data_IF_514471144751
#
_entry.id   IF_514471144751
#
_cell.length_a   1.000
_cell.length_b   1.000
_cell.length_c   1.000
_cell.angle_alpha   90.00
_cell.angle_beta   90.00
_cell.angle_gamma   90.00
#
_symmetry.space_group_name_H-M   'P 1'
#
loop_
_entity.id
_entity.type
_entity.pdbx_description
1 polymer ?
#
# COMPACT_ATOMS: atom_id res chain seq x y z
N UNK A 1 -1.88 -35.90 -15.14
CA UNK A 1 -2.45 -34.68 -14.32
C UNK A 1 -2.87 -34.90 -13.63
N UNK A 2 -2.01 -34.84 -11.56
CA UNK A 2 -2.68 -35.50 -10.76
C UNK A 2 -3.09 -34.11 -10.13
N UNK A 3 -4.56 -34.30 -9.81
CA UNK A 3 -4.68 -32.89 -8.81
C UNK A 3 -4.07 -33.08 -7.82
N UNK A 4 -3.03 -32.32 -7.21
CA UNK A 4 -2.59 -32.20 -5.61
C UNK A 4 -3.85 -31.88 -4.80
N UNK A 5 -4.77 -33.07 -4.26
CA UNK A 5 -5.56 -32.64 -3.09
C UNK A 5 -4.95 -31.39 -1.84
N UNK A 6 -5.71 -30.72 -1.45
CA UNK A 6 -4.90 -29.55 -0.48
C UNK A 6 -4.71 -29.93 0.62
N UNK A 7 -3.46 -30.41 1.32
CA UNK A 7 -3.71 -30.89 3.09
C UNK A 7 -4.51 -30.24 3.43
N UNK A 8 -4.99 -31.10 4.75
CA UNK A 8 -6.16 -31.05 5.21
C UNK A 8 -5.35 -29.98 6.77
N UNK A 9 -6.64 -28.71 6.61
CA UNK A 9 -6.41 -27.83 7.88
C UNK A 9 -6.05 -28.59 8.83
N UNK A 10 -5.42 -28.79 9.89
CA UNK A 10 -5.55 -29.00 11.24
C UNK A 10 -6.29 -27.85 12.43
N UNK A 11 -7.34 -28.10 13.21
CA UNK A 11 -8.14 -27.17 13.76
C UNK A 11 -6.74 -26.55 14.48
N UNK A 12 -7.02 -25.15 14.31
CA UNK A 12 -5.96 -24.12 14.80
C UNK A 12 -6.77 -24.12 16.46
N UNK A 13 -5.73 -24.86 17.68
CA UNK A 13 -5.76 -24.75 18.80
C UNK A 13 -5.91 -23.20 19.16
N UNK A 14 -7.17 -22.53 19.53
CA UNK A 14 -7.57 -21.65 20.47
C UNK A 14 -5.76 -20.85 20.93
N UNK A 15 -5.61 -20.14 19.88
CA UNK A 15 -4.46 -19.55 19.89
C UNK A 15 -4.81 -17.74 21.21
N UNK A 16 -4.24 -18.33 22.26
CA UNK A 16 -4.13 -17.19 22.74
C UNK A 16 -3.64 -15.97 22.30
N UNK A 17 -4.66 -14.76 21.61
CA UNK A 17 -3.70 -13.83 21.10
C UNK A 17 -2.71 -13.18 22.33
N UNK A 18 -1.16 -13.23 22.11
CA UNK A 18 -0.27 -12.49 22.58
C UNK A 18 -1.07 -10.94 23.25
N UNK A 19 -0.75 -10.53 24.41
CA UNK A 19 -1.15 -9.25 24.45
C UNK A 19 0.17 -8.42 23.75
N UNK A 20 -0.24 -6.99 22.69
CA UNK A 20 0.62 -6.63 21.91
C UNK A 20 1.64 -6.01 23.32
N UNK A 21 3.01 -5.88 22.73
CA UNK A 21 4.38 -5.05 23.39
C UNK A 21 3.95 -3.89 23.83
N UNK A 22 3.37 -3.30 24.82
CA UNK A 22 3.27 -1.49 24.66
C UNK A 22 4.57 -1.06 24.40
N UNK A 23 5.53 -1.07 24.36
CA UNK A 23 7.34 -0.92 23.96
C UNK A 23 6.96 -1.11 22.53
N UNK A 24 6.19 -1.74 21.50
CA UNK A 24 6.12 -1.77 20.63
C UNK A 24 4.44 -1.24 19.76
N UNK A 25 3.61 -0.94 20.94
CA UNK A 25 2.65 -0.74 20.55
C UNK A 25 1.97 0.37 21.17
N UNK A 26 2.51 1.46 21.52
CA UNK A 26 1.91 2.38 22.67
C UNK A 26 0.43 2.72 22.37
N UNK A 27 -0.30 2.08 23.93
CA UNK A 27 -1.85 2.71 23.90
C UNK A 27 -2.80 2.01 23.01
N UNK A 28 -2.36 1.19 22.18
CA UNK A 28 -3.17 -0.23 21.46
C UNK A 28 -3.89 -0.79 22.59
N UNK A 29 -3.06 -1.00 24.18
CA UNK A 29 -4.39 -1.80 25.02
C UNK A 29 -4.50 -1.12 25.67
N UNK A 30 -5.27 0.10 25.52
CA UNK A 30 -5.78 1.24 25.95
C UNK A 30 -7.33 1.28 25.24
N UNK A 31 -8.80 1.25 26.18
CA UNK A 31 -9.80 0.95 25.38
C UNK A 31 -10.15 2.56 25.18
N UNK A 32 -10.86 3.30 23.80
CA UNK A 32 -11.04 4.36 23.49
C UNK A 32 -12.47 4.57 24.51
N UNK A 33 -12.30 5.91 24.99
CA UNK A 33 -13.71 6.56 26.13
C UNK A 33 -14.97 6.40 25.77
N UNK A 34 -15.03 7.10 24.38
CA UNK A 34 -16.11 7.56 23.66
C UNK A 34 -17.60 5.86 23.46
N UNK A 35 -17.95 6.08 24.65
CA UNK A 35 -19.36 5.40 24.72
C UNK A 35 -20.19 5.42 23.59
N UNK A 36 -21.18 6.48 23.27
CA UNK A 36 -22.22 7.14 22.58
C UNK A 36 -21.51 6.41 20.86
N UNK A 37 -20.14 6.89 20.18
CA UNK A 37 -19.56 6.49 18.74
C UNK A 37 -19.47 4.75 18.90
N UNK A 38 -19.15 4.18 20.19
CA UNK A 38 -19.30 2.78 20.07
C UNK A 38 -20.91 2.31 20.49
N UNK A 39 -22.09 2.81 20.41
CA UNK A 39 -22.90 2.29 20.24
C UNK A 39 -23.87 2.34 18.81
N UNK A 40 -23.33 3.76 18.22
CA UNK A 40 -23.46 4.03 16.76
C UNK A 40 -22.74 3.01 15.56
N UNK A 41 -21.56 2.65 16.11
CA UNK A 41 -20.94 1.48 15.55
C UNK A 41 -21.33 0.35 15.87
N UNK A 42 -21.78 0.05 16.78
CA UNK A 42 -22.45 -1.08 17.00
C UNK A 42 -23.99 -0.97 16.14
N UNK A 43 -24.82 -0.63 16.01
CA UNK A 43 -26.14 -0.33 15.01
C UNK A 43 -25.27 -0.45 13.56
N UNK A 44 -24.67 0.36 13.41
CA UNK A 44 -24.44 0.19 11.92
C UNK A 44 -23.55 -1.41 11.73
N UNK A 45 -22.78 -2.16 12.22
CA UNK A 45 -22.34 -3.18 12.24
C UNK A 45 -23.10 -4.13 11.84
N UNK A 46 -24.12 -4.16 13.14
CA UNK A 46 -25.04 -4.98 13.21
C UNK A 46 -26.11 -5.32 11.96
N UNK A 47 -26.69 -3.77 11.27
CA UNK A 47 -27.01 -4.06 10.21
C UNK A 47 -26.20 -4.24 8.61
N UNK A 48 -24.48 -3.93 8.93
CA UNK A 48 -24.23 -4.83 7.59
C UNK A 48 -23.85 -6.13 7.50
N UNK A 49 -23.33 -6.74 8.98
CA UNK A 49 -23.05 -7.70 9.10
C UNK A 49 -24.67 -8.71 8.52
N UNK A 50 -25.87 -8.41 9.08
CA UNK A 50 -27.22 -9.25 8.74
C UNK A 50 -26.90 -9.36 6.95
N UNK A 51 -26.29 -8.92 5.96
CA UNK A 51 -26.73 -9.44 4.49
C UNK A 51 -24.80 -10.08 4.23
N UNK A 52 -24.30 -9.98 4.70
CA UNK A 52 -22.49 -11.02 4.82
C UNK A 52 -22.29 -12.33 4.86
N UNK A 53 -21.96 -13.42 4.27
CA UNK A 53 -21.96 -14.08 3.80
C UNK A 53 -20.87 -14.87 5.08
N UNK A 54 -21.22 -14.23 6.26
CA UNK A 54 -20.04 -15.07 7.23
C UNK A 54 -21.08 -15.14 8.80
N UNK A 55 -20.47 -15.53 9.84
CA UNK A 55 -21.23 -16.11 10.78
C UNK A 55 -20.45 -15.06 12.01
N UNK A 56 -21.68 -14.18 12.84
CA UNK A 56 -20.85 -13.17 14.05
C UNK A 56 -21.41 -14.22 15.66
N UNK A 57 -20.91 -14.54 16.05
CA UNK A 57 -21.10 -14.72 17.41
C UNK A 57 -20.89 -13.36 18.71
N UNK A 58 -22.31 -12.86 19.04
CA UNK A 58 -21.70 -11.98 19.80
C UNK A 58 -22.80 -12.30 21.06
N UNK A 59 -22.07 -12.74 22.27
CA UNK A 59 -22.57 -13.44 23.35
C UNK A 59 -23.73 -14.64 23.22
N UNK A 60 -25.15 -14.43 23.18
CA UNK A 60 -25.70 -15.23 23.08
C UNK A 60 -26.66 -14.97 21.45
N UNK A 61 -26.35 -13.92 20.74
CA UNK A 61 -26.59 -13.93 19.68
C UNK A 61 -25.77 -14.17 18.53
N UNK A 62 -26.21 -14.79 17.55
CA UNK A 62 -26.00 -14.56 16.07
C UNK A 62 -26.33 -14.29 14.83
N UNK A 63 -25.35 -13.78 14.38
CA UNK A 63 -25.69 -12.54 12.93
C UNK A 63 -24.59 -13.23 11.41
N UNK A 64 -25.54 -12.64 10.56
CA UNK A 64 -25.10 -12.72 9.20
C UNK A 64 -25.45 -14.28 8.37
N UNK A 65 -25.01 -14.27 7.61
CA UNK A 65 -25.76 -15.70 7.01
C UNK A 65 -25.02 -16.77 6.49
N UNK A 66 -24.06 -16.98 7.70
CA UNK A 66 -23.13 -18.38 8.14
C UNK A 66 -22.58 -17.95 6.86
N UNK A 67 -21.29 -18.95 7.13
CA UNK A 67 -20.03 -18.53 6.88
C UNK A 67 -18.69 -18.66 7.87
N UNK A 68 -17.72 -17.99 7.76
CA UNK A 68 -16.84 -18.38 8.56
C UNK A 68 -17.13 -17.24 10.03
N UNK A 69 -16.54 -17.68 10.67
CA UNK A 69 -16.85 -17.47 12.42
C UNK A 69 -16.16 -16.39 12.40
N UNK A 70 -16.65 -15.02 13.17
CA UNK A 70 -15.98 -14.24 13.90
C UNK A 70 -16.44 -14.26 15.47
N UNK A 71 -16.34 -14.64 16.22
CA UNK A 71 -16.43 -14.09 17.60
C UNK A 71 -15.97 -13.06 18.39
N UNK A 72 -17.24 -12.42 19.05
CA UNK A 72 -16.98 -10.83 19.65
C UNK A 72 -17.12 -11.39 20.92
N UNK A 73 -15.26 -11.53 21.68
CA UNK A 73 -14.73 -11.89 22.76
C UNK A 73 -15.25 -10.45 23.87
N UNK A 74 -14.88 -9.08 23.65
CA UNK A 74 -15.28 -8.06 23.93
C UNK A 74 -15.81 -7.15 23.56
N UNK A 75 -17.32 -6.60 23.60
CA UNK A 75 -17.80 -6.52 22.46
C UNK A 75 -18.21 -4.82 23.11
N UNK A 76 -17.73 -4.02 24.03
CA UNK A 76 -18.06 -2.77 24.57
C UNK A 76 -16.61 -2.54 23.68
N UNK A 77 -15.29 -3.07 24.44
CA UNK A 77 -14.19 -2.68 23.94
C UNK A 77 -13.59 -2.67 22.17
N UNK A 78 -14.62 -3.45 21.38
CA UNK A 78 -14.46 -3.72 19.82
C UNK A 78 -15.33 -2.59 19.20
N UNK A 79 -16.72 -2.26 19.87
CA UNK A 79 -17.45 -1.54 19.41
C UNK A 79 -16.97 -0.02 19.58
N UNK A 80 -16.38 0.20 20.66
CA UNK A 80 -15.55 1.32 21.26
C UNK A 80 -14.31 1.47 19.92
N UNK A 81 -13.67 0.98 20.02
CA UNK A 81 -12.94 1.17 19.09
C UNK A 81 -13.14 0.57 17.84
N UNK A 82 -13.98 0.25 16.92
CA UNK A 82 -14.91 0.60 15.64
C UNK A 82 -14.85 1.80 15.39
N UNK A 83 -15.63 2.44 16.51
CA UNK A 83 -16.54 3.76 16.79
C UNK A 83 -15.82 5.24 16.72
N UNK A 84 -14.38 4.74 17.26
CA UNK A 84 -13.17 5.61 17.07
C UNK A 84 -12.35 5.92 16.04
N UNK A 85 -11.97 4.54 15.21
CA UNK A 85 -11.49 5.02 14.33
C UNK A 85 -11.95 3.73 13.43
N UNK A 86 -13.03 3.58 12.95
CA UNK A 86 -13.26 2.59 11.90
C UNK A 86 -12.17 1.39 11.44
N UNK A 87 -11.91 1.25 10.14
CA UNK A 87 -10.89 0.35 9.87
C UNK A 87 -10.06 -0.29 10.88
N UNK A 88 -9.27 0.47 11.10
CA UNK A 88 -8.23 0.63 12.11
C UNK A 88 -8.63 0.38 13.76
N UNK A 89 -9.73 0.79 14.06
CA UNK A 89 -9.79 0.26 15.26
C UNK A 89 -10.62 -0.91 14.95
N UNK A 90 -10.74 -1.55 13.96
CA UNK A 90 -11.53 -2.98 13.59
C UNK A 90 -10.18 -3.85 13.67
N UNK A 91 -9.02 -3.30 13.04
CA UNK A 91 -8.03 -4.04 13.10
C UNK A 91 -7.29 -4.41 15.13
N UNK A 92 -7.24 -3.04 15.19
CA UNK A 92 -6.82 -3.09 16.47
C UNK A 92 -7.32 -3.65 17.61
N UNK A 93 -8.85 -4.22 17.44
CA UNK A 93 -9.25 -4.80 18.17
C UNK A 93 -9.39 -6.57 18.08
N UNK A 94 -8.96 -6.62 16.67
CA UNK A 94 -8.42 -8.01 16.35
C UNK A 94 -6.93 -8.16 17.40
N UNK A 95 -5.97 -7.65 17.30
CA UNK A 95 -4.22 -7.14 17.74
C UNK A 95 -4.26 -7.24 19.16
N UNK A 96 -5.36 -7.08 19.76
CA UNK A 96 -5.91 -7.16 21.66
C UNK A 96 -6.52 -8.57 21.81
N UNK A 97 -7.37 -9.12 20.71
CA UNK A 97 -8.30 -9.68 21.18
C UNK A 97 -9.63 -9.39 21.34
N UNK A 98 -10.13 -8.63 21.24
CA UNK A 98 -11.38 -8.14 21.09
C UNK A 98 -12.34 -8.95 20.67
N UNK A 99 -12.12 -9.69 19.19
CA UNK A 99 -12.50 -10.68 18.35
C UNK A 99 -11.53 -11.79 18.22
N UNK A 100 -12.34 -12.64 17.64
CA UNK A 100 -11.24 -14.16 16.98
C UNK A 100 -12.01 -14.64 15.72
N UNK A 101 -11.05 -15.19 14.98
CA UNK A 101 -11.46 -15.80 13.93
C UNK A 101 -10.38 -17.13 13.86
N UNK A 102 -10.80 -18.51 13.74
CA UNK A 102 -10.39 -19.08 13.02
C UNK A 102 -9.75 -19.72 11.76
N UNK A 103 -10.45 -18.71 10.79
CA UNK A 103 -10.42 -18.50 9.16
C UNK A 103 -10.28 -17.01 9.24
N UNK A 104 -8.86 -16.07 9.17
CA UNK A 104 -8.86 -14.60 9.05
C UNK A 104 -9.14 -14.34 7.20
N UNK A 105 -8.24 -15.17 6.34
CA UNK A 105 -8.66 -14.33 5.29
C UNK A 105 -10.20 -14.60 4.55
N UNK A 106 -10.58 -16.23 5.02
CA UNK A 106 -12.03 -16.43 4.69
C UNK A 106 -12.81 -15.11 5.34
N UNK A 107 -12.62 -15.18 6.31
CA UNK A 107 -13.67 -13.63 7.22
C UNK A 107 -13.50 -12.23 6.79
N UNK A 108 -11.86 -12.10 5.78
CA UNK A 108 -12.19 -10.40 5.69
C UNK A 108 -12.32 -10.20 4.12
N UNK A 109 -12.37 -11.82 3.16
CA UNK A 109 -12.66 -11.98 2.06
C UNK A 109 -14.37 -11.17 1.74
N UNK A 110 -15.45 -11.54 2.33
CA UNK A 110 -17.22 -10.66 2.39
C UNK A 110 -16.60 -9.44 2.88
N UNK A 111 -16.59 -9.39 3.63
CA UNK A 111 -15.74 -8.02 4.19
C UNK A 111 -15.13 -6.76 3.21
N UNK A 112 -14.08 -7.11 2.68
CA UNK A 112 -13.19 -6.67 1.71
C UNK A 112 -14.32 -6.43 0.34
N UNK A 113 -14.86 -7.40 0.36
CA UNK A 113 -16.15 -7.53 -1.20
C UNK A 113 -16.83 -5.94 -1.04
N UNK A 114 -17.16 -5.94 -0.07
CA UNK A 114 -18.80 -5.20 0.29
C UNK A 114 -18.67 -3.84 0.76
N UNK A 115 -16.95 -3.72 1.29
CA UNK A 115 -17.03 -2.80 1.72
C UNK A 115 -16.93 -1.22 1.49
N UNK A 116 -17.61 -1.25 0.00
CA UNK A 116 -17.97 0.47 -0.49
C UNK A 116 -18.89 0.47 -0.36
N UNK A 117 -20.09 -0.97 -0.42
CA UNK A 117 -21.44 -0.90 0.08
C UNK A 117 -21.49 -1.13 1.14
N UNK A 118 -21.22 -1.30 2.28
CA UNK A 118 -21.29 -1.65 3.67
C UNK A 118 -21.66 -0.01 4.24
N UNK A 119 -21.43 1.06 4.26
CA UNK A 119 -21.43 2.58 4.43
C UNK A 119 -22.65 3.01 3.20
N UNK A 120 -23.52 3.87 3.57
CA UNK A 120 -24.47 4.23 2.13
C UNK A 120 -23.63 5.41 2.22
N UNK A 121 -23.62 6.25 0.64
CA UNK A 121 -23.01 7.37 0.31
C UNK A 121 -23.35 8.05 0.72
N UNK A 122 -24.24 8.83 1.24
CA UNK A 122 -24.93 9.60 1.77
C UNK A 122 -24.00 9.93 3.84
N UNK A 123 -23.76 8.81 4.22
CA UNK A 123 -23.07 8.40 5.40
C UNK A 123 -21.46 8.04 5.43
N UNK A 124 -21.16 8.12 4.22
CA UNK A 124 -19.94 8.18 3.60
C UNK A 124 -19.69 9.71 3.15
N UNK A 125 -20.25 10.25 2.97
CA UNK A 125 -19.61 11.74 2.54
C UNK A 125 -20.01 12.99 3.94
N UNK A 126 -20.15 12.61 4.86
CA UNK A 126 -20.75 12.88 6.40
C UNK A 126 -19.15 12.15 6.86
N UNK A 127 -18.89 11.19 6.87
CA UNK A 127 -17.61 10.62 7.48
C UNK A 127 -16.14 11.40 6.68
N UNK A 128 -16.26 10.98 5.52
CA UNK A 128 -15.15 11.51 4.73
C UNK A 128 -14.85 13.51 5.70
N UNK A 129 -15.90 14.06 5.84
CA UNK A 129 -15.34 15.10 6.19
C UNK A 129 -15.19 16.06 7.68
N UNK A 130 -15.59 14.61 8.28
CA UNK A 130 -15.07 14.18 10.29
C UNK A 130 -13.92 13.66 10.16
N UNK A 131 -13.36 12.49 9.07
CA UNK A 131 -12.32 11.39 9.38
C UNK A 131 -11.02 11.98 8.44
N UNK A 132 -11.41 12.36 7.44
CA UNK A 132 -9.98 13.22 6.56
C UNK A 132 -9.81 14.61 7.60
N UNK A 133 -10.34 14.92 8.15
CA UNK A 133 -10.38 16.45 8.48
C UNK A 133 -9.06 16.52 8.78
N UNK A 134 -7.63 15.67 9.22
CA UNK A 134 -6.47 16.13 9.71
C UNK A 134 -5.81 14.76 9.49
N UNK A 135 -5.15 15.10 8.32
CA UNK A 135 -3.54 14.76 8.47
C UNK A 135 -2.66 14.85 9.39
N UNK A 136 -2.44 14.05 10.55
CA UNK A 136 -1.45 14.78 11.76
C UNK A 136 -0.13 15.63 11.01
N UNK A 137 0.21 16.37 11.63
CA UNK A 137 1.60 17.19 11.65
C UNK A 137 2.61 16.58 11.40
N UNK A 138 2.52 15.38 11.44
CA UNK A 138 3.63 14.67 11.82
C UNK A 138 3.94 13.54 10.53
N UNK A 139 2.70 13.39 9.54
CA UNK A 139 2.74 12.88 8.10
C UNK A 139 3.21 13.51 7.23
N UNK A 140 3.04 15.03 7.53
CA UNK A 140 3.69 16.10 6.31
C UNK A 140 5.09 15.42 5.98
N UNK A 141 5.39 14.97 4.58
CA UNK A 141 6.27 15.07 4.00
C UNK A 141 7.76 15.79 3.34
N UNK A 142 7.79 16.65 4.74
CA UNK A 142 8.99 17.11 4.70
C UNK A 142 10.27 16.55 4.53
N UNK A 143 11.28 16.67 4.17
CA UNK A 143 12.68 15.93 3.78
C UNK A 143 12.77 15.05 5.37
N UNK A 144 12.57 15.34 6.24
CA UNK A 144 12.35 14.47 7.67
C UNK A 144 11.34 13.96 8.28
N UNK A 145 10.14 14.10 7.89
CA UNK A 145 9.37 13.39 8.17
C UNK A 145 8.97 12.36 7.09
N UNK A 146 9.44 12.45 5.89
CA UNK A 146 9.13 11.60 4.57
C UNK A 146 10.70 10.64 5.26
N UNK A 147 11.67 10.85 5.79
CA UNK A 147 12.52 9.74 6.24
C UNK A 147 11.81 9.05 7.62
N UNK A 148 11.35 9.85 8.43
CA UNK A 148 10.25 8.95 9.94
C UNK A 148 8.97 8.75 9.19
N UNK A 149 8.43 8.65 8.09
CA UNK A 149 7.36 8.17 7.34
C UNK A 149 7.52 7.10 7.12
N UNK A 150 8.52 6.58 6.09
CA UNK A 150 9.32 5.95 5.50
C UNK A 150 9.54 4.92 6.56
N UNK A 151 10.41 5.34 7.75
CA UNK A 151 11.17 4.34 8.62
C UNK A 151 9.42 3.71 9.30
N UNK A 152 8.68 4.31 9.60
CA UNK A 152 7.71 3.55 10.39
C UNK A 152 6.84 2.31 9.16
N UNK A 153 6.89 2.63 7.86
CA UNK A 153 6.46 1.82 6.90
C UNK A 153 7.15 0.71 6.45
N UNK A 154 8.88 0.58 6.64
CA UNK A 154 9.34 -0.43 6.27
C UNK A 154 10.44 -0.98 7.49
N UNK A 155 10.19 -0.17 8.64
CA UNK A 155 10.88 -1.18 9.63
C UNK A 155 10.21 -2.22 10.17
N UNK A 156 8.81 -3.01 9.38
CA UNK A 156 8.67 -4.22 9.10
C UNK A 156 9.77 -4.83 8.41
N UNK A 157 10.52 -5.61 9.78
CA UNK A 157 11.49 -6.40 8.66
C UNK A 157 11.90 -7.06 7.80
N UNK A 158 12.63 -6.91 6.94
CA UNK A 158 13.11 -7.52 5.75
C UNK A 158 12.05 -8.97 5.62
N UNK A 159 12.75 -10.02 6.65
CA UNK A 159 12.22 -11.42 7.38
C UNK A 159 10.37 -11.04 7.06
N UNK A 160 9.86 -10.22 7.41
CA UNK A 160 8.17 -9.99 7.02
C UNK A 160 8.03 -9.80 5.20
N UNK A 161 8.49 -9.32 4.71
CA UNK A 161 8.33 -8.69 3.22
C UNK A 161 9.09 -10.13 2.86
N UNK A 162 10.10 -10.67 3.21
CA UNK A 162 10.45 -11.93 2.32
C UNK A 162 9.04 -13.06 1.99
N UNK A 163 8.65 -13.33 3.71
CA UNK A 163 7.66 -14.10 3.56
C UNK A 163 6.67 -14.03 2.71
N UNK A 164 6.04 -12.54 2.33
CA UNK A 164 4.64 -13.03 1.15
C UNK A 164 5.56 -11.93 -0.49
N UNK A 165 6.69 -11.65 -0.41
CA UNK A 165 7.03 -11.21 -1.55
C UNK A 165 7.88 -12.12 -2.54
N UNK A 166 7.56 -11.98 -3.98
CA UNK A 166 8.33 -13.24 -4.69
C UNK A 166 9.92 -12.61 -4.58
N UNK A 167 10.49 -13.45 -5.30
CA UNK A 167 11.96 -13.31 -5.40
C UNK A 167 12.82 -12.28 -6.18
N UNK A 168 11.63 -11.75 -6.63
CA UNK A 168 12.15 -9.91 -6.91
C UNK A 168 12.12 -9.08 -5.97
N UNK A 169 11.16 -9.09 -4.81
CA UNK A 169 11.18 -8.74 -3.83
C UNK A 169 10.62 -7.19 -4.34
N UNK A 170 9.69 -7.50 -5.14
CA UNK A 170 8.79 -6.23 -5.16
C UNK A 170 7.61 -5.89 -4.96
N UNK A 171 7.76 -4.82 -4.02
CA UNK A 171 6.65 -4.39 -3.18
C UNK A 171 5.57 -3.22 -4.15
N UNK A 172 5.01 -3.67 -4.95
CA UNK A 172 4.17 -3.32 -5.89
C UNK A 172 3.29 -4.16 -6.50
N UNK A 173 2.06 -3.33 -7.34
CA UNK A 173 1.25 -4.40 -7.84
C UNK A 173 2.01 -5.28 -9.32
N UNK A 174 1.58 -6.33 -9.35
CA UNK A 174 2.47 -7.01 -10.69
C UNK A 174 1.14 -7.04 -11.89
N UNK A 175 2.19 -7.24 -12.86
CA UNK A 175 1.66 -7.11 -14.12
C UNK A 175 1.01 -8.49 -14.78
N UNK A 176 0.38 -9.01 -14.52
CA UNK A 176 0.24 -10.08 -15.07
C UNK A 176 -0.53 -10.52 -16.59
N UNK A 177 -0.12 -11.69 -17.04
CA UNK A 177 -0.56 -11.87 -18.80
C UNK A 177 -1.86 -12.41 -18.26
N UNK A 178 -2.70 -12.65 -19.31
CA UNK A 178 -3.79 -12.96 -19.53
C UNK A 178 -3.57 -14.45 -19.05
N UNK A 179 -4.14 -15.31 -18.25
CA UNK A 179 -4.21 -16.54 -17.46
C UNK A 179 -3.12 -16.91 -16.90
N UNK A 180 -1.96 -16.34 -16.55
CA UNK A 180 -1.05 -16.11 -15.62
C UNK A 180 -1.16 -16.15 -14.41
N UNK A 181 -0.74 -17.05 -13.97
CA UNK A 181 -0.78 -16.67 -12.08
C UNK A 181 0.74 -16.30 -11.39
N UNK A 182 1.27 -16.66 -12.10
CA UNK A 182 3.24 -16.36 -11.57
C UNK A 182 3.92 -15.37 -11.76
N UNK A 183 3.75 -14.84 -9.78
CA UNK A 183 3.82 -13.26 -9.39
C UNK A 183 5.13 -13.07 -9.65
N UNK A 184 6.77 -14.02 -10.20
CA UNK A 184 7.89 -13.46 -10.72
C UNK A 184 7.50 -13.25 -12.27
N UNK A 185 6.78 -13.62 -12.92
CA UNK A 185 6.98 -13.19 -14.38
C UNK A 185 6.06 -12.06 -14.25
N UNK A 186 4.77 -11.91 -13.78
CA UNK A 186 3.83 -10.96 -13.59
C UNK A 186 4.90 -9.41 -13.12
N UNK A 187 5.86 -9.59 -12.17
CA UNK A 187 6.66 -8.29 -11.10
C UNK A 187 8.21 -8.52 -12.73
N UNK A 188 8.39 -9.29 -13.04
CA UNK A 188 9.40 -8.47 -14.38
C UNK A 188 8.96 -8.26 -15.44
N UNK A 189 7.31 -8.94 -15.74
CA UNK A 189 6.66 -8.09 -17.23
C UNK A 189 6.65 -6.61 -16.72
N UNK A 190 5.73 -6.55 -15.65
CA UNK A 190 6.16 -5.02 -15.05
C UNK A 190 7.41 -4.36 -15.21
N UNK A 191 7.98 -4.72 -14.66
CA UNK A 191 9.46 -3.80 -14.87
C UNK A 191 10.10 -3.93 -16.00
N UNK A 192 10.19 -4.87 -16.72
CA UNK A 192 10.17 -4.57 -18.48
C UNK A 192 9.46 -3.77 -18.51
N UNK A 193 7.71 -3.55 -18.76
CA UNK A 193 6.97 -2.93 -19.48
C UNK A 193 7.55 -1.12 -19.13
N UNK A 194 7.84 -1.45 -18.07
CA UNK A 194 8.77 0.52 -17.35
C UNK A 194 9.56 0.81 -17.36
N UNK A 195 10.31 -0.14 -18.20
CA UNK A 195 11.93 0.24 -18.76
C UNK A 195 11.43 0.50 -19.74
N UNK A 196 10.63 -0.04 -20.91
CA UNK A 196 10.97 -0.03 -22.34
C UNK A 196 9.75 1.08 -22.57
N UNK A 197 9.04 1.54 -21.61
CA UNK A 197 8.50 3.11 -21.91
C UNK A 197 8.94 4.27 -22.11
N UNK A 198 9.93 3.98 -20.45
CA UNK A 198 11.18 4.93 -20.50
C UNK A 198 12.47 4.96 -21.30
N UNK A 199 11.78 3.68 -22.41
CA UNK A 199 13.15 3.73 -23.43
C UNK A 199 14.14 3.59 -23.09
N UNK A 200 14.92 2.93 -22.24
CA UNK A 200 15.65 2.53 -21.59
C UNK A 200 16.73 1.36 -22.55
N UNK A 201 17.40 1.29 -22.72
CA UNK A 201 18.65 0.88 -23.81
C UNK A 201 20.61 0.43 -22.97
N UNK A 202 20.76 -0.70 -23.69
CA UNK A 202 22.32 -0.67 -23.08
C UNK A 202 22.95 0.59 -23.16
N UNK A 203 24.06 0.83 -22.03
CA UNK A 203 24.80 1.63 -22.44
C UNK A 203 24.30 3.24 -21.68
N UNK A 204 22.66 3.27 -21.60
CA UNK A 204 22.25 4.59 -20.48
C UNK A 204 22.48 4.54 -19.50
N UNK A 205 22.66 6.10 -18.95
CA UNK A 205 22.77 5.98 -17.58
C UNK A 205 20.89 6.30 -16.63
N UNK A 206 20.44 5.26 -16.27
CA UNK A 206 18.98 5.00 -15.52
C UNK A 206 19.09 5.99 -14.11
N UNK A 207 18.06 7.04 -13.54
CA UNK A 207 17.55 7.21 -12.07
C UNK A 207 16.75 6.16 -11.76
N UNK A 208 16.91 5.51 -10.95
CA UNK A 208 15.39 4.83 -10.07
C UNK A 208 14.98 6.04 -9.11
N UNK A 209 13.58 6.21 -8.68
CA UNK A 209 13.66 7.08 -7.37
C UNK A 209 12.62 5.77 -6.90
N UNK A 210 13.52 5.09 -6.32
CA UNK A 210 12.54 4.13 -4.79
C UNK A 210 13.12 2.84 -5.06
N UNK A 211 14.37 2.56 -4.64
CA UNK A 211 15.58 0.86 -4.82
C UNK A 211 14.18 0.58 -4.38
N UNK A 212 13.43 0.50 -3.64
CA UNK A 212 12.95 -0.56 -2.73
C UNK A 212 13.96 -1.34 -2.40
N UNK A 213 14.04 -2.90 -2.79
CA UNK A 213 15.13 -3.65 -3.03
C UNK A 213 15.83 -4.18 -3.73
N UNK A 214 16.34 -3.14 -4.73
CA UNK A 214 16.73 -3.46 -5.97
C UNK A 214 16.35 -4.37 -7.28
N UNK A 215 15.09 -4.75 -7.15
CA UNK A 215 14.76 -5.53 -8.01
C UNK A 215 14.46 -5.03 -9.83
N UNK A 216 14.00 -3.56 -9.05
CA UNK A 216 14.10 -3.32 -11.05
C UNK A 216 15.95 -2.70 -11.26
N UNK A 217 16.45 -2.34 -10.15
CA UNK A 217 17.94 -1.40 -10.53
C UNK A 217 18.68 -3.40 -11.00
N UNK A 218 18.84 -4.03 -10.91
CA UNK A 218 19.23 -5.24 -11.06
C UNK A 218 18.57 -5.33 -12.54
N UNK A 219 17.32 -5.70 -12.74
CA UNK A 219 17.04 -5.76 -13.87
C UNK A 219 17.05 -4.58 -15.10
N UNK A 220 17.30 -3.51 -15.04
CA UNK A 220 17.92 -2.40 -15.82
C UNK A 220 19.03 -3.00 -15.93
N UNK A 221 20.51 -2.89 -15.16
CA UNK A 221 21.69 -3.57 -15.37
C UNK A 221 21.80 -4.72 -15.93
N UNK A 222 20.97 -5.81 -15.83
CA UNK A 222 21.21 -6.51 -16.73
C UNK A 222 20.56 -6.25 -18.23
N UNK A 223 19.60 -5.46 -18.88
CA UNK A 223 19.67 -4.86 -19.83
C UNK A 223 20.84 -4.08 -20.13
N UNK A 224 22.03 -3.84 -19.53
CA UNK A 224 23.12 -3.14 -19.96
C UNK A 224 23.00 -1.99 -19.51
N UNK A 225 21.94 -1.41 -19.06
CA UNK A 225 22.47 0.25 -18.59
C UNK A 225 22.79 0.57 -17.12
N UNK A 226 23.54 1.66 -17.05
CA UNK A 226 23.91 2.16 -15.59
C UNK A 226 22.91 2.47 -14.97
N UNK A 227 22.71 1.98 -13.49
CA UNK A 227 21.76 2.55 -12.93
C UNK A 227 22.24 3.47 -11.63
N UNK A 228 21.93 4.53 -11.33
CA UNK A 228 22.06 5.38 -10.02
C UNK A 228 20.10 4.99 -9.52
N UNK A 229 20.19 4.55 -8.23
CA UNK A 229 18.75 4.63 -7.61
C UNK A 229 18.82 4.83 -6.43
N UNK A 230 17.46 5.47 -5.78
CA UNK A 230 17.64 6.20 -4.40
C UNK A 230 16.60 5.54 -3.39
N UNK A 231 16.77 5.38 -2.71
CA UNK A 231 16.35 5.11 -1.02
C UNK A 231 16.25 6.23 -0.04
N UNK A 232 15.64 6.46 0.52
CA UNK A 232 15.48 6.94 2.25
C UNK A 232 15.50 6.00 3.18
N UNK A 233 15.77 4.79 2.93
CA UNK A 233 15.59 3.74 3.74
C UNK A 233 16.82 3.09 3.95
N UNK A 234 17.18 2.80 5.05
CA UNK A 234 19.00 2.57 4.85
C UNK A 234 19.08 1.00 5.23
N UNK A 235 18.27 -0.01 5.75
CA UNK A 235 17.60 -1.30 5.42
C UNK A 235 17.26 -1.65 4.19
N UNK A 236 16.49 -0.99 3.34
CA UNK A 236 16.21 -1.32 1.91
C UNK A 236 18.01 -1.27 1.05
N UNK A 237 18.54 -0.04 1.21
CA UNK A 237 19.68 -0.18 0.93
C UNK A 237 20.58 -0.96 0.78
N UNK A 238 20.79 -1.48 2.62
CA UNK A 238 21.74 -2.61 2.81
C UNK A 238 21.36 -3.86 1.77
N UNK A 239 20.10 -4.08 2.51
CA UNK A 239 19.63 -5.38 1.24
C UNK A 239 20.02 -4.85 -0.39
N UNK A 240 19.29 -4.09 -0.76
CA UNK A 240 19.47 -3.78 -2.22
C UNK A 240 21.06 -4.24 -2.90
N UNK A 241 21.83 -3.56 -2.11
CA UNK A 241 23.70 -3.23 -2.34
C UNK A 241 23.77 -5.10 -1.86
N UNK A 242 23.13 -5.69 -1.54
CA UNK A 242 23.81 -7.49 -1.27
C UNK A 242 23.04 -7.88 -2.55
N UNK A 243 21.66 -7.55 -2.74
CA UNK A 243 21.27 -8.49 -4.15
C UNK A 243 22.24 -7.54 -5.14
N UNK A 244 21.97 -6.57 -5.54
CA UNK A 244 23.00 -6.40 -6.20
C UNK A 244 24.12 -6.98 -6.70
N UNK A 245 24.98 -7.07 -5.69
CA UNK A 245 26.13 -7.84 -5.92
C UNK A 245 25.75 -9.62 -5.83
N UNK A 246 25.13 -9.95 -5.38
CA UNK A 246 24.36 -11.61 -5.71
C UNK A 246 24.19 -11.76 -7.25
N UNK A 247 23.32 -10.57 -8.05
CA UNK A 247 23.15 -10.64 -9.33
C UNK A 247 24.02 -10.23 -10.12
N UNK A 248 25.41 -10.01 -9.68
CA UNK A 248 26.96 -9.44 -10.35
C UNK A 248 26.72 -8.75 -11.27
N UNK A 249 25.72 -7.65 -11.20
CA UNK A 249 25.95 -5.95 -11.91
C UNK A 249 26.25 -4.85 -11.11
N UNK A 250 26.94 -5.08 -9.42
CA UNK A 250 27.59 -4.19 -8.61
C UNK A 250 28.35 -3.30 -9.64
N UNK A 251 28.97 -3.44 -10.36
CA UNK A 251 30.04 -2.62 -11.45
C UNK A 251 28.74 -1.21 -11.78
N UNK A 252 27.45 -1.66 -12.14
CA UNK A 252 26.60 -0.73 -12.97
C UNK A 252 25.40 -0.16 -12.26
N UNK A 253 25.63 -0.62 -10.91
CA UNK A 253 24.38 -0.17 -10.03
C UNK A 253 24.87 0.89 -8.93
N UNK A 254 24.63 1.92 -8.63
CA UNK A 254 24.68 3.02 -7.33
C UNK A 254 23.56 2.77 -6.37
N UNK A 255 23.78 2.24 -5.30
CA UNK A 255 22.51 3.38 -4.45
C UNK A 255 23.04 3.95 -3.52
N UNK A 256 22.09 4.88 -3.49
CA UNK A 256 22.28 6.72 -2.64
C UNK A 256 21.05 6.36 -1.94
N UNK A 257 21.11 6.67 -0.45
CA UNK A 257 20.68 6.90 0.78
C UNK A 257 20.36 8.59 0.45
N UNK A 258 19.38 9.01 -0.42
CA UNK A 258 19.65 10.22 -0.57
C UNK A 258 17.82 10.50 -0.53
N UNK A 259 17.19 11.75 -0.35
CA UNK A 259 15.42 12.42 -0.92
C UNK A 259 16.19 12.63 -2.35
N UNK A 260 15.19 12.22 -3.35
CA UNK A 260 14.89 12.81 -4.88
C UNK A 260 14.62 14.26 -5.00
N UNK A 261 14.67 14.58 -3.96
CA UNK A 261 14.78 16.44 -3.88
C UNK A 261 16.12 16.87 -3.61
N UNK A 262 17.48 16.27 -3.49
CA UNK A 262 18.33 16.59 -3.33
C UNK A 262 19.52 15.64 -4.42
N UNK A 263 18.89 14.89 -5.07
CA UNK A 263 19.15 14.11 -6.09
C UNK A 263 19.93 14.93 -7.08
N UNK A 264 21.16 14.75 -7.87
CA UNK A 264 21.81 15.90 -8.41
C UNK A 264 22.32 14.90 -9.83
N UNK A 265 22.50 15.29 -11.25
CA UNK A 265 23.58 14.85 -12.47
C UNK A 265 22.06 14.81 -13.48
N UNK A 266 21.82 14.54 -14.58
CA UNK A 266 21.68 14.13 -16.08
C UNK A 266 21.33 12.95 -16.13
N UNK A 267 20.54 12.39 -16.39
CA UNK A 267 20.03 10.48 -16.89
C UNK A 267 19.24 10.95 -18.11
N UNK A 268 19.72 9.13 -19.04
CA UNK A 268 18.88 8.83 -20.13
C UNK A 268 17.78 8.98 -19.66
N UNK A 269 17.43 8.38 -18.63
CA UNK A 269 15.71 8.19 -17.92
C UNK A 269 15.31 8.26 -16.57
N UNK A 270 14.79 8.28 -16.81
CA UNK A 270 14.34 8.31 -15.01
C UNK A 270 12.96 7.42 -15.01
N UNK A 271 13.24 6.76 -14.21
CA UNK A 271 11.87 5.11 -13.26
C UNK A 271 11.72 5.36 -12.18
N UNK A 272 10.20 5.22 -11.90
CA UNK A 272 9.91 5.55 -10.40
C UNK A 272 8.77 4.52 -10.09
N UNK A 273 8.14 3.66 -9.49
CA UNK A 273 6.95 2.68 -9.87
C UNK A 273 6.63 2.81 -7.89
N UNK A 274 5.12 3.46 -8.44
CA UNK A 274 4.43 3.26 -7.11
C UNK A 274 5.10 4.05 -5.66
N UNK A 275 5.55 5.55 -5.85
CA UNK A 275 6.14 6.11 -5.26
C UNK A 275 5.82 7.51 -5.27
N UNK A 276 4.58 8.25 -6.02
CA UNK A 276 3.96 9.15 -5.87
C UNK A 276 2.97 9.49 -4.93
N UNK A 277 2.66 8.18 -4.42
CA UNK A 277 1.67 7.98 -3.39
C UNK A 277 2.07 8.44 -2.28
N UNK A 278 3.47 8.28 -2.21
CA UNK A 278 3.85 8.63 -1.02
C UNK A 278 4.53 10.43 -0.87
N UNK A 279 4.71 10.98 -2.30
CA UNK A 279 5.13 12.40 -2.35
C UNK A 279 3.90 12.79 -1.67
N UNK A 280 2.74 12.89 -1.81
CA UNK A 280 1.29 13.48 -1.36
C UNK A 280 0.76 14.74 -2.81
N UNK A 281 0.23 14.55 -2.93
CA UNK A 281 -0.73 15.83 -3.84
C UNK A 281 -0.11 17.15 -3.58
N UNK A 282 0.34 17.45 -2.37
CA UNK A 282 1.00 18.97 -1.95
C UNK A 282 2.33 19.54 -2.47
N UNK A 283 3.51 18.15 -3.04
CA UNK A 283 4.72 18.03 -3.33
C UNK A 283 4.39 17.61 -4.46
N UNK A 284 3.61 17.59 -5.33
CA UNK A 284 3.26 16.79 -7.08
C UNK A 284 4.52 17.91 -7.96
N UNK A 285 4.05 18.96 -7.35
CA UNK A 285 4.72 19.90 -8.49
C UNK A 285 6.30 19.87 -8.26
N UNK A 286 7.02 19.59 -7.08
CA UNK A 286 8.39 19.50 -6.80
C UNK A 286 8.81 17.92 -6.95
N UNK A 287 8.09 16.96 -7.13
CA UNK A 287 8.47 15.96 -7.58
C UNK A 287 8.58 15.80 -9.10
N UNK A 288 7.72 16.55 -10.08
CA UNK A 288 8.15 16.97 -11.14
C UNK A 288 8.99 17.65 -11.64
N UNK A 289 9.24 18.57 -10.88
CA UNK A 289 10.18 19.65 -11.37
C UNK A 289 11.50 18.96 -10.91
N UNK A 290 11.73 18.00 -10.15
CA UNK A 290 12.61 17.37 -9.96
C UNK A 290 12.65 16.56 -10.87
N UNK A 291 12.19 16.07 -11.56
CA UNK A 291 12.34 15.06 -12.63
C UNK A 291 12.54 15.34 -14.10
N UNK A 292 12.04 16.69 -14.15
CA UNK A 292 12.63 17.62 -15.54
C UNK A 292 13.52 17.98 -15.01
N UNK A 293 14.60 18.16 -13.83
CA UNK A 293 16.03 18.88 -13.58
C UNK A 293 16.22 17.83 -14.30
N UNK A 294 16.05 16.78 -13.84
CA UNK A 294 17.30 15.18 -13.65
C UNK A 294 17.26 14.52 -15.29
N UNK A 295 16.57 15.10 -16.02
CA UNK A 295 16.43 14.24 -17.64
C UNK A 295 17.62 15.29 -18.26
N UNK A 296 18.10 14.01 -18.69
CA UNK A 296 18.92 14.71 -20.38
C UNK A 296 17.80 15.59 -21.50
N UNK A 297 17.99 16.41 -22.23
CA UNK A 297 17.67 17.00 -22.99
C UNK A 297 16.99 15.67 -24.13
N UNK A 298 15.60 15.77 -24.37
CA UNK A 298 14.83 14.03 -24.92
C UNK A 298 14.80 13.00 -24.26
N UNK A 299 15.42 12.84 -22.98
CA UNK A 299 14.97 11.74 -22.05
C UNK A 299 13.69 11.72 -21.54
N UNK A 300 13.32 10.51 -21.04
CA UNK A 300 11.99 10.34 -20.92
C UNK A 300 11.85 9.92 -19.38
N UNK A 301 10.87 9.80 -18.77
CA UNK A 301 10.15 8.96 -17.34
C UNK A 301 9.30 7.90 -17.71
N UNK A 302 9.57 7.21 -17.09
CA UNK A 302 8.97 5.93 -16.72
C UNK A 302 8.20 6.27 -15.38
N UNK A 303 7.00 6.03 -15.52
CA UNK A 303 5.95 6.48 -14.54
C UNK A 303 4.95 5.80 -13.84
N UNK A 304 5.19 4.82 -12.74
CA UNK A 304 4.16 4.03 -12.60
C UNK A 304 3.03 4.38 -11.05
N UNK A 305 2.21 5.04 -10.84
CA UNK A 305 1.79 5.05 -10.09
C UNK A 305 0.87 3.55 -9.77
N UNK A 306 0.65 3.64 -8.21
CA UNK A 306 -0.59 2.19 -8.23
C UNK A 306 -2.03 2.20 -8.92
N UNK A 307 -2.52 1.27 -9.45
CA UNK A 307 -4.30 1.07 -10.05
C UNK A 307 -5.11 1.43 -8.51
N UNK A 308 -5.37 2.57 -8.89
CA UNK A 308 -6.28 3.07 -8.52
C UNK A 308 -7.99 2.08 -8.95
N UNK A 309 -8.63 1.15 -8.41
CA UNK A 309 -10.06 1.11 -8.63
C UNK A 309 -11.20 2.17 -8.98
N UNK A 310 -11.40 2.78 -10.17
CA UNK A 310 -12.23 3.50 -10.51
C UNK A 310 -13.35 4.09 -9.29
N UNK A 311 -14.27 2.90 -8.94
CA UNK A 311 -14.87 2.88 -7.31
C UNK A 311 -14.11 3.31 -6.38
N UNK A 312 -13.23 3.35 -5.56
CA UNK A 312 -12.46 3.35 -4.55
C UNK A 312 -11.49 5.09 -4.84
N UNK A 313 -11.26 5.31 -5.59
CA UNK A 313 -10.58 6.76 -5.88
C UNK A 313 -11.86 8.18 -5.74
N UNK A 314 -11.56 8.75 -4.54
CA UNK A 314 -12.94 9.83 -4.15
C UNK A 314 -12.32 10.61 -5.95
N UNK A 315 -13.97 11.07 -6.18
CA UNK A 315 -14.07 11.67 -8.02
C UNK A 315 -13.07 12.67 -8.05
N UNK A 316 -12.35 13.00 -8.97
CA UNK A 316 -11.44 13.96 -8.95
C UNK A 316 -12.45 14.94 -9.36
N UNK A 317 -12.00 16.35 -7.88
CA UNK A 317 -12.34 17.20 -7.86
C UNK A 317 -12.84 18.66 -9.36
N UNK A 318 -13.95 18.57 -10.28
CA UNK A 318 -14.45 19.01 -10.96
C UNK A 318 -14.30 20.45 -10.71
N UNK A 319 -13.25 20.87 -11.47
CA UNK A 319 -12.54 22.51 -11.25
C UNK A 319 -13.26 22.03 -12.66
N UNK A 320 -14.20 22.85 -12.74
CA UNK A 320 -15.19 23.49 -13.76
C UNK A 320 -14.39 24.45 -14.69
N UNK A 321 -13.84 24.61 -15.79
CA UNK A 321 -12.92 25.59 -16.21
C UNK A 321 -14.26 26.75 -17.00
N UNK A 322 -13.92 27.86 -16.60
CA UNK A 322 -14.44 28.81 -17.04
C UNK A 322 -14.51 28.69 -18.52
N UNK A 323 -15.87 28.90 -18.95
CA UNK A 323 -15.83 29.08 -20.62
C UNK A 323 -15.15 30.15 -20.84
N UNK A 324 -14.06 30.06 -21.53
CA UNK A 324 -13.30 30.91 -22.56
C UNK A 324 -14.13 30.63 -24.14
N UNK A 325 -15.38 31.17 -24.44
CA UNK A 325 -15.24 31.34 -26.50
C UNK A 325 -14.28 32.04 -27.06
N UNK A 326 -13.84 31.52 -27.42
CA UNK A 326 -12.68 32.37 -28.76
C UNK A 326 -13.18 31.93 -29.96
N UNK A 327 -13.64 32.50 -30.33
CA UNK A 327 -14.19 32.49 -31.75
C UNK A 327 -13.09 32.72 -32.51
N UNK A 328 -12.83 31.58 -33.53
CA UNK A 328 -11.65 31.27 -34.67
C UNK A 328 -11.88 32.58 -35.71
N UNK A 329 -11.28 33.32 -36.53
CA UNK A 329 -11.67 33.49 -37.64
C UNK A 329 -11.45 32.69 -38.77
N UNK A 330 -11.86 33.21 -39.75
CA UNK A 330 -11.81 32.39 -41.15
C UNK A 330 -10.97 32.94 -42.14
N UNK A 331 -9.92 32.34 -42.61
CA UNK A 331 -9.55 32.98 -44.24
C UNK A 331 -8.42 31.91 -44.22
#
# INVERSE_FOLDING_TARGET
MTIQQPLPHEPVRHRIVPRPNEGLWPGLAEVPTTRFKGRVAESLFRRAVKSLPVRVELGSEVLGLGGPTMRIVRPDAFFRRLGNDSKIGFGEAYMVGDWTTDDLPGLLTPFAATLSTLIPPSLQRLARRYVEARQPSEEINTVEGARENIHRHYDLSNDLFQLFLDDTMSYSAAWFAPGSDDLVEAQERKIDGILDMAGVTAGQHVLEIGTGWGGLAIRAAQRGARVTTLTISAEQAALAEERIAAAGVADRVQVLLRDYREAQGSYDAVVSVEMIEAVGERYWPTYFAALDRLLKPGGRVGLRPSPCPTTGCGSPRTTTPGSTSTSSPAA
#
